data_IF_320616438097
#
_entry.id   IF_320616438097
#
_cell.length_a   1.000
_cell.length_b   1.000
_cell.length_c   1.000
_cell.angle_alpha   90.00
_cell.angle_beta   90.00
_cell.angle_gamma   90.00
#
_symmetry.space_group_name_H-M   'P 1'
#
loop_
_entity.id
_entity.type
_entity.pdbx_description
1 polymer ?
#
# COMPACT_ATOMS: atom_id res chain seq x y z
N UNK A 1 19.07 -7.57 -6.03
CA UNK A 1 17.91 -8.91 -6.75
C UNK A 1 18.49 -10.02 -5.66
N UNK A 2 17.48 -9.81 -4.68
CA UNK A 2 17.59 -11.25 -3.54
C UNK A 2 16.56 -12.26 -4.06
N UNK A 3 15.44 -11.75 -4.93
CA UNK A 3 14.37 -12.69 -5.23
C UNK A 3 14.61 -14.24 -6.33
N UNK A 4 15.99 -13.65 -7.22
CA UNK A 4 16.88 -14.49 -8.33
C UNK A 4 17.74 -16.10 -7.21
N UNK A 5 17.91 -14.92 -6.12
CA UNK A 5 19.30 -16.06 -5.21
C UNK A 5 18.43 -16.74 -4.28
N UNK A 6 16.73 -17.22 -4.21
CA UNK A 6 16.18 -17.85 -3.33
C UNK A 6 16.56 -17.29 -1.59
N UNK A 7 17.78 -16.37 -1.34
CA UNK A 7 17.58 -15.43 0.01
C UNK A 7 16.19 -14.82 0.11
N UNK A 8 14.96 -15.19 0.64
CA UNK A 8 14.13 -14.33 0.97
C UNK A 8 14.30 -14.21 2.47
N UNK A 9 13.68 -12.94 2.91
CA UNK A 9 13.39 -12.44 4.42
C UNK A 9 12.03 -12.98 4.49
N UNK A 10 11.38 -13.37 5.44
CA UNK A 10 10.05 -13.77 5.68
C UNK A 10 9.43 -13.02 6.70
N UNK A 11 10.48 -11.88 7.12
CA UNK A 11 10.24 -10.70 7.92
C UNK A 11 10.54 -9.16 7.11
N UNK A 12 9.73 -8.42 7.49
CA UNK A 12 10.56 -6.89 6.97
C UNK A 12 9.97 -6.10 7.80
N UNK A 13 11.10 -5.22 8.48
CA UNK A 13 11.03 -4.40 9.54
C UNK A 13 11.84 -3.68 9.15
N UNK A 14 11.04 -2.88 8.29
CA UNK A 14 11.18 -1.53 7.34
C UNK A 14 10.85 -0.01 8.79
N UNK A 15 11.97 0.96 8.05
CA UNK A 15 11.44 2.05 8.61
C UNK A 15 9.64 2.87 7.89
N UNK A 16 8.51 2.30 8.86
CA UNK A 16 7.76 2.89 8.29
C UNK A 16 6.78 3.51 9.25
N UNK A 17 6.19 4.56 8.75
CA UNK A 17 4.94 5.43 9.96
C UNK A 17 3.57 4.81 10.21
N UNK A 18 3.16 4.31 10.91
CA UNK A 18 2.27 3.97 11.48
C UNK A 18 1.03 4.92 11.65
N UNK A 19 0.21 5.43 10.26
CA UNK A 19 -0.42 6.43 10.26
C UNK A 19 -2.01 6.18 10.87
N UNK A 20 -2.35 4.89 11.15
CA UNK A 20 -2.89 4.31 11.92
C UNK A 20 -3.00 3.20 12.80
N UNK A 21 -3.20 3.06 14.33
CA UNK A 21 -2.67 2.14 14.63
C UNK A 21 -3.88 1.15 14.88
N UNK A 22 -3.88 -0.23 15.27
CA UNK A 22 -5.11 -1.69 15.06
C UNK A 22 -4.63 -2.96 15.25
N UNK A 23 -4.71 -3.67 15.28
CA UNK A 23 -5.06 -5.13 15.49
C UNK A 23 -4.00 -5.26 15.04
N UNK A 24 -3.02 -6.88 15.58
CA UNK A 24 -2.16 -7.47 14.49
C UNK A 24 -3.10 -7.76 12.83
N UNK A 25 -2.83 -8.26 11.91
CA UNK A 25 -4.09 -8.63 10.64
C UNK A 25 -2.84 -9.55 9.85
N UNK A 26 -3.97 -10.32 9.62
CA UNK A 26 -3.59 -11.14 8.95
C UNK A 26 -4.39 -11.10 7.31
N UNK A 27 -3.70 -11.34 6.18
CA UNK A 27 -4.00 -11.28 5.30
C UNK A 27 -3.09 -11.79 3.56
N UNK A 28 -3.86 -11.93 2.27
CA UNK A 28 -2.78 -12.03 1.37
C UNK A 28 -2.63 -11.00 1.44
N UNK A 29 -0.99 -10.41 0.86
CA UNK A 29 -0.78 -9.33 0.53
C UNK A 29 -0.99 -8.83 -1.61
N UNK A 30 -2.04 -7.95 -1.37
CA UNK A 30 -2.46 -7.36 -2.97
C UNK A 30 -2.29 -6.45 -2.72
N UNK A 31 -2.20 -5.85 -4.12
CA UNK A 31 -2.30 -4.63 -4.61
C UNK A 31 -0.87 -4.46 -5.63
N UNK A 32 0.08 -3.45 -5.45
CA UNK A 32 0.94 -2.39 -6.32
C UNK A 32 0.50 -1.09 -6.98
N UNK A 33 1.01 -1.05 -7.92
CA UNK A 33 0.35 0.02 -8.78
C UNK A 33 -0.74 0.35 -8.79
N UNK A 34 -1.36 1.90 -8.13
CA UNK A 34 -2.78 2.32 -7.85
C UNK A 34 -3.47 2.41 -9.04
N UNK A 35 -3.05 3.21 -10.67
CA UNK A 35 -3.69 3.21 -11.85
C UNK A 35 -3.92 1.57 -12.36
N UNK A 36 -3.09 0.68 -12.13
CA UNK A 36 -2.84 -0.71 -12.72
C UNK A 36 -3.96 -1.12 -12.24
N UNK A 37 -4.19 -1.68 -10.61
CA UNK A 37 -5.46 -1.89 -10.20
C UNK A 37 -6.54 -1.54 -10.00
N UNK A 38 -6.97 -0.25 -10.10
CA UNK A 38 -8.25 0.00 -11.00
C UNK A 38 -8.20 -0.29 -12.36
N UNK A 39 -7.74 -0.19 -13.19
CA UNK A 39 -8.29 -0.62 -14.53
C UNK A 39 -8.64 -2.22 -14.72
N UNK A 40 -8.22 -2.82 -13.45
CA UNK A 40 -8.84 -4.27 -13.09
C UNK A 40 -9.95 -4.52 -12.66
N UNK A 41 -10.73 -3.56 -11.92
CA UNK A 41 -11.93 -3.45 -11.17
C UNK A 41 -12.88 -3.40 -12.23
N UNK A 42 -14.19 -4.22 -11.52
CA UNK A 42 -15.13 -4.59 -12.45
C UNK A 42 -14.99 -5.30 -13.44
N UNK A 43 -14.03 -6.19 -14.28
CA UNK A 43 -13.30 -6.83 -14.95
C UNK A 43 -13.41 -8.58 -14.10
N UNK A 44 -13.44 -9.32 -15.33
CA UNK A 44 -13.31 -10.71 -14.87
C UNK A 44 -11.92 -11.35 -13.97
N UNK A 45 -11.05 -10.43 -14.06
CA UNK A 45 -9.88 -10.57 -13.44
C UNK A 45 -9.39 -9.57 -12.35
N UNK A 46 -10.63 -9.15 -11.78
CA UNK A 46 -10.70 -8.55 -10.51
C UNK A 46 -10.50 -8.73 -9.27
N UNK A 47 -8.95 -8.44 -8.56
CA UNK A 47 -8.66 -9.24 -7.73
C UNK A 47 -9.35 -9.11 -6.09
N UNK A 48 -9.43 -10.35 -5.50
CA UNK A 48 -10.39 -10.39 -4.60
C UNK A 48 -9.82 -9.57 -3.43
N UNK A 49 -10.25 -8.41 -2.88
CA UNK A 49 -9.45 -7.28 -1.54
C UNK A 49 -9.75 -7.64 -0.59
N UNK A 50 -11.29 -8.37 -0.27
CA UNK A 50 -11.72 -8.60 0.87
C UNK A 50 -10.74 -9.37 1.95
N UNK A 51 -10.63 -9.24 3.17
CA UNK A 51 -9.44 -9.52 3.97
C UNK A 51 -7.93 -9.54 3.31
N UNK A 52 -8.10 -8.86 2.58
CA UNK A 52 -6.32 -8.61 2.05
C UNK A 52 -6.07 -7.63 2.62
N UNK A 53 -4.17 -7.39 2.69
CA UNK A 53 -3.07 -6.38 3.05
C UNK A 53 -3.08 -5.88 1.60
N UNK A 54 -3.67 -4.80 1.69
CA UNK A 54 -3.63 -3.86 0.66
C UNK A 54 -2.68 -2.63 0.33
N UNK A 55 -1.70 -3.33 -0.48
CA UNK A 55 -0.42 -2.60 -1.08
C UNK A 55 -0.14 -1.40 -2.18
N UNK A 56 -0.58 -0.61 -2.01
CA UNK A 56 -0.67 0.72 -2.97
C UNK A 56 0.71 1.55 -3.34
N UNK A 57 0.91 1.84 -4.48
CA UNK A 57 2.01 2.93 -4.78
C UNK A 57 1.68 3.23 -5.83
N UNK A 58 2.06 4.54 -6.42
CA UNK A 58 2.00 5.28 -7.65
C UNK A 58 2.77 6.59 -8.12
N UNK A 59 3.04 6.40 -9.10
CA UNK A 59 4.28 7.74 -9.67
C UNK A 59 3.96 8.78 -11.02
N UNK A 60 4.27 9.88 -10.65
CA UNK A 60 3.99 10.98 -11.83
C UNK A 60 2.80 11.10 -11.83
N UNK A 61 1.93 10.81 -10.96
CA UNK A 61 0.31 11.36 -11.30
C UNK A 61 0.19 12.84 -10.45
N UNK A 62 -0.70 13.67 -10.77
CA UNK A 62 -0.79 15.12 -10.54
C UNK A 62 -1.98 14.53 -9.26
N UNK A 63 -1.93 15.50 -7.98
CA UNK A 63 -2.51 15.72 -6.52
C UNK A 63 -4.27 15.10 -6.79
N UNK A 64 -4.65 16.33 -7.76
CA UNK A 64 -6.27 16.29 -8.00
C UNK A 64 -6.74 14.20 -8.69
N UNK A 65 -5.14 13.77 -9.59
CA UNK A 65 -5.76 12.63 -10.18
C UNK A 65 -5.61 11.72 -9.10
N UNK A 66 -4.80 11.68 -8.37
CA UNK A 66 -4.48 10.89 -6.86
C UNK A 66 -5.69 10.90 -6.05
N UNK A 67 -6.18 11.85 -5.79
CA UNK A 67 -7.53 12.01 -5.28
C UNK A 67 -8.77 11.40 -6.16
N UNK A 68 -9.32 11.54 -7.22
CA UNK A 68 -9.80 10.62 -8.40
C UNK A 68 -9.63 9.16 -8.07
N UNK A 69 -8.78 8.62 -8.12
CA UNK A 69 -8.23 7.46 -7.94
C UNK A 69 -8.53 6.94 -6.83
N UNK A 70 -8.29 7.55 -5.51
CA UNK A 70 -8.57 6.96 -4.49
C UNK A 70 -10.18 6.85 -4.09
N UNK A 71 -10.81 7.68 -4.85
CA UNK A 71 -12.34 8.21 -4.62
C UNK A 71 -13.09 6.81 -5.23
N UNK A 72 -12.18 6.69 -6.15
CA UNK A 72 -12.85 5.25 -7.06
C UNK A 72 -12.48 4.07 -6.46
N UNK A 73 -11.17 3.99 -5.81
CA UNK A 73 -11.06 2.71 -5.25
C UNK A 73 -12.09 2.51 -4.15
N UNK A 74 -12.60 3.91 -3.42
CA UNK A 74 -13.22 3.63 -2.02
C UNK A 74 -14.84 3.77 -2.36
N UNK A 75 -15.15 3.92 -3.83
CA UNK A 75 -16.45 4.52 -4.37
C UNK A 75 -16.61 2.70 -4.65
N UNK A 76 -15.90 1.87 -5.29
CA UNK A 76 -16.03 0.25 -5.24
C UNK A 76 -16.55 -0.77 -4.40
N UNK A 77 -16.29 0.17 -3.34
CA UNK A 77 -16.40 -0.92 -1.73
C UNK A 77 -15.42 -1.53 -1.51
N UNK A 78 -14.10 -1.39 -2.42
CA UNK A 78 -12.83 -2.79 -2.44
C UNK A 78 -12.15 -2.23 -0.98
N UNK A 79 -11.90 -0.81 -0.17
CA UNK A 79 -11.46 -0.48 0.70
C UNK A 79 -12.31 -0.90 2.33
N UNK A 80 -13.20 -1.44 2.01
CA UNK A 80 -14.12 -1.47 3.07
C UNK A 80 -13.80 -2.62 3.78
N UNK A 81 -13.54 -3.57 3.05
CA UNK A 81 -13.34 -4.75 3.17
C UNK A 81 -12.04 -5.63 3.28
N UNK A 82 -11.08 -4.49 3.50
CA UNK A 82 -9.47 -5.12 3.73
C UNK A 82 -8.71 -4.95 5.14
N UNK A 83 -8.55 -6.12 5.27
CA UNK A 83 -7.59 -6.56 6.33
C UNK A 83 -6.48 -5.25 7.16
N UNK A 84 -5.94 -4.97 6.06
CA UNK A 84 -5.01 -3.49 6.44
C UNK A 84 -4.37 -2.83 5.16
N UNK A 85 -3.48 -1.59 5.16
CA UNK A 85 -3.38 -0.94 3.96
C UNK A 85 -2.13 -0.35 4.15
N UNK A 86 -1.40 -0.78 3.45
CA UNK A 86 0.42 0.01 3.07
C UNK A 86 0.29 0.90 2.08
N UNK A 87 0.86 2.23 2.15
CA UNK A 87 1.43 2.78 1.19
C UNK A 87 2.89 3.21 0.99
N UNK A 88 3.25 2.67 0.13
CA UNK A 88 4.79 2.92 -0.61
C UNK A 88 5.04 3.96 -0.79
N UNK A 89 5.39 4.00 -1.54
CA UNK A 89 6.11 4.99 -2.79
C UNK A 89 4.77 5.77 -3.25
N UNK A 90 4.69 7.01 -2.94
CA UNK A 90 3.64 7.86 -4.34
C UNK A 90 4.60 9.17 -4.57
N UNK A 91 5.32 8.86 -5.44
CA UNK A 91 6.41 10.18 -6.08
C UNK A 91 5.57 11.13 -7.18
N UNK A 92 6.31 12.23 -7.20
CA UNK A 92 5.86 13.27 -8.13
C UNK A 92 6.84 13.08 -9.32
N UNK A 93 7.21 13.90 -10.24
CA UNK A 93 7.97 13.56 -11.79
C UNK A 93 8.87 14.54 -10.92
N UNK A 94 10.60 13.56 -11.88
CA UNK A 94 11.74 13.46 -11.17
C UNK A 94 12.10 15.17 -11.08
N UNK A 95 12.02 16.38 -11.22
CA UNK A 95 12.32 17.11 -11.04
C UNK A 95 11.20 18.14 -9.66
N UNK A 96 10.60 17.30 -9.38
CA UNK A 96 9.84 17.78 -8.15
C UNK A 96 10.47 18.03 -7.03
N UNK A 97 10.62 19.47 -6.30
CA UNK A 97 11.22 20.20 -5.49
C UNK A 97 10.51 19.14 -4.28
N UNK A 98 11.50 18.88 -2.86
CA UNK A 98 11.55 18.38 -1.36
C UNK A 98 9.99 18.90 -0.93
N UNK A 99 9.59 20.12 -0.85
CA UNK A 99 8.72 20.57 -0.16
C UNK A 99 7.14 20.42 -1.01
N UNK A 100 7.48 19.59 -1.86
CA UNK A 100 6.21 19.38 -2.86
C UNK A 100 6.12 18.18 -2.95
N UNK A 101 7.10 16.87 -2.52
CA UNK A 101 7.10 15.76 -2.48
C UNK A 101 6.71 15.24 -1.11
N UNK A 102 7.27 16.00 -0.28
CA UNK A 102 6.19 16.16 1.64
C UNK A 102 4.96 16.34 1.22
N UNK A 103 4.23 17.70 0.86
CA UNK A 103 2.91 17.87 0.52
C UNK A 103 2.24 16.79 0.03
N UNK A 104 2.85 16.11 -1.00
CA UNK A 104 2.35 14.94 -1.72
C UNK A 104 1.98 13.93 -1.14
N UNK A 105 2.86 13.17 -0.19
CA UNK A 105 3.00 12.35 0.94
C UNK A 105 1.88 12.42 1.90
N UNK A 106 1.82 13.80 2.32
CA UNK A 106 0.95 13.90 3.73
C UNK A 106 -0.62 13.98 2.62
N UNK A 107 -1.05 14.02 1.78
CA UNK A 107 -1.99 14.18 0.99
C UNK A 107 -2.14 12.93 0.97
N UNK A 108 -1.76 12.15 0.61
CA UNK A 108 -1.71 10.14 -0.21
C UNK A 108 -2.43 9.88 1.52
N UNK A 109 -1.26 9.88 2.33
CA UNK A 109 -1.71 9.45 3.71
C UNK A 109 -3.08 9.87 4.36
N UNK A 110 -2.92 11.45 4.42
CA UNK A 110 -4.20 11.80 5.11
C UNK A 110 -5.72 11.42 4.13
N UNK A 111 -5.56 11.04 2.72
CA UNK A 111 -6.90 11.19 2.23
C UNK A 111 -7.08 9.33 2.32
N UNK A 112 -6.35 8.58 2.47
CA UNK A 112 -6.45 6.90 2.83
C UNK A 112 -6.67 7.05 4.18
N UNK A 113 -6.49 8.00 5.15
CA UNK A 113 -6.88 7.64 6.58
C UNK A 113 -8.23 8.64 6.38
N UNK A 114 -8.99 9.43 5.88
CA UNK A 114 -9.99 9.69 5.89
C UNK A 114 -10.99 8.53 5.35
N UNK A 115 -10.73 8.22 3.45
CA UNK A 115 -11.37 7.53 3.09
C UNK A 115 -11.85 5.55 4.03
N UNK A 116 -11.38 5.59 4.50
CA UNK A 116 -11.09 4.61 5.62
C UNK A 116 -11.40 4.49 6.82
N UNK A 117 -11.37 5.81 7.74
CA UNK A 117 -12.00 5.68 8.66
C UNK A 117 -12.56 4.69 9.46
N UNK A 118 -14.21 4.75 8.58
CA UNK A 118 -14.96 3.86 9.33
C UNK A 118 -14.63 2.61 9.28
N UNK A 119 -13.99 1.76 8.87
CA UNK A 119 -13.07 0.49 8.96
C UNK A 119 -12.52 0.36 9.72
N UNK A 120 -11.52 1.37 10.29
CA UNK A 120 -10.65 1.20 11.74
C UNK A 120 -9.44 0.36 11.44
N UNK A 121 -9.05 -0.42 10.27
CA UNK A 121 -8.26 -0.74 9.43
C UNK A 121 -6.63 -0.25 10.10
N UNK A 122 -5.91 -0.81 10.13
CA UNK A 122 -4.23 -0.23 10.25
C UNK A 122 -3.60 0.24 8.81
N UNK A 123 -3.37 0.80 9.01
CA UNK A 123 -2.55 1.97 7.72
C UNK A 123 -1.44 2.30 8.07
N UNK A 124 -0.71 2.10 6.70
CA UNK A 124 1.04 2.25 7.17
C UNK A 124 1.35 2.86 6.07
N UNK A 125 2.38 4.04 6.05
CA UNK A 125 3.03 5.40 5.49
C UNK A 125 4.40 4.79 4.73
N UNK A 126 4.91 5.08 4.05
CA UNK A 126 6.47 4.86 3.94
C UNK A 126 7.04 4.32 3.62
N UNK A 127 6.30 3.17 3.23
CA UNK A 127 6.57 1.49 3.09
C UNK A 127 7.79 1.58 1.52
N UNK A 128 9.16 0.96 2.17
CA UNK A 128 10.04 1.14 0.31
C UNK A 128 9.49 0.35 -0.47
N UNK A 129 8.85 0.42 -0.86
CA UNK A 129 8.60 -0.83 -1.97
C UNK A 129 7.41 0.77 -3.08
N UNK A 130 7.80 0.34 -4.31
CA UNK A 130 7.03 0.76 -5.23
C UNK A 130 8.25 1.94 -6.34
N UNK A 131 8.38 3.10 -6.61
CA UNK A 131 9.39 3.51 -7.64
C UNK A 131 10.39 4.44 -6.77
N UNK A 132 10.73 4.05 -5.21
CA UNK A 132 11.94 4.33 -4.77
C UNK A 132 13.68 4.02 -4.84
N UNK A 133 14.31 4.45 -4.07
CA UNK A 133 15.77 4.27 -4.31
C UNK A 133 16.02 3.03 -3.81
N UNK A 134 15.20 3.10 -2.80
CA UNK A 134 15.15 1.15 -1.98
C UNK A 134 13.56 0.95 -2.30
N UNK A 135 14.09 -0.19 -3.39
CA UNK A 135 12.39 -0.57 -4.23
C UNK A 135 12.55 -2.32 -2.90
N UNK A 136 11.85 -2.03 -2.43
CA UNK A 136 11.82 -3.93 -1.38
C UNK A 136 10.63 -4.49 -2.54
N UNK A 137 11.42 -5.90 -3.08
CA UNK A 137 10.37 -7.08 -3.65
C UNK A 137 9.57 -7.35 -2.77
N UNK A 138 7.96 -6.95 -2.91
CA UNK A 138 7.12 -7.69 -2.34
C UNK A 138 6.71 -9.39 -2.67
N UNK A 139 5.88 -10.07 -2.15
CA UNK A 139 5.46 -11.07 -2.50
C UNK A 139 3.84 -11.11 -2.96
N UNK A 140 3.26 -10.69 -3.89
CA UNK A 140 2.24 -10.68 -4.35
C UNK A 140 1.41 -11.52 -4.52
N UNK A 141 0.76 -11.85 -3.64
CA UNK A 141 -0.17 -13.40 -3.69
C UNK A 141 0.07 -14.17 -2.61
N UNK A 142 1.43 -13.84 -1.57
CA UNK A 142 1.62 -14.48 -0.25
C UNK A 142 1.03 -14.04 1.00
N UNK A 143 0.53 -15.05 2.06
CA UNK A 143 0.00 -14.42 2.89
C UNK A 143 0.62 -13.88 3.91
N UNK A 144 0.77 -12.53 4.08
CA UNK A 144 0.89 -12.19 5.20
C UNK A 144 0.91 -11.43 6.67
N UNK A 145 1.42 -11.16 7.74
CA UNK A 145 1.21 -10.55 8.97
C UNK A 145 1.52 -8.67 9.08
N UNK A 146 0.60 -8.64 9.48
CA UNK A 146 0.86 -7.24 9.42
C UNK A 146 0.80 -6.85 10.94
N UNK A 147 2.12 -5.90 11.65
CA UNK A 147 1.52 -5.86 13.17
C UNK A 147 2.18 -4.09 13.46
N UNK A 148 1.50 -3.25 13.79
CA UNK A 148 2.09 -1.64 14.18
C UNK A 148 3.01 -1.75 15.49
N UNK A 149 2.64 -2.30 16.06
CA UNK A 149 3.74 -2.99 17.36
C UNK A 149 4.64 -2.99 17.29
N UNK A 150 5.36 -3.37 15.98
CA UNK A 150 6.70 -4.08 16.09
C UNK A 150 7.27 -3.73 14.85
N UNK A 151 6.14 -2.89 13.76
CA UNK A 151 6.71 -2.11 12.62
C UNK A 151 6.92 -3.33 11.58
N UNK A 152 6.55 -4.58 11.68
CA UNK A 152 6.55 -5.55 11.29
C UNK A 152 5.87 -6.09 10.25
N UNK A 153 6.21 -6.55 8.58
CA UNK A 153 5.46 -7.47 7.40
C UNK A 153 6.50 -8.52 7.72
N UNK A 154 5.35 -9.71 8.10
CA UNK A 154 5.81 -11.38 7.95
C UNK A 154 5.28 -11.86 6.94
N UNK A 155 5.66 -13.01 6.43
CA UNK A 155 5.24 -13.72 5.28
C UNK A 155 5.20 -15.02 5.98
N UNK A 156 4.36 -16.15 5.47
CA UNK A 156 4.26 -17.75 5.50
C UNK A 156 5.03 -18.56 4.52
N UNK A 157 5.73 -19.09 5.05
CA UNK A 157 6.08 -19.92 3.61
C UNK A 157 4.92 -20.66 3.35
N UNK A 158 4.95 -20.84 2.50
CA UNK A 158 3.94 -21.71 1.42
C UNK A 158 4.03 -23.28 1.57
#
# INVERSE_FOLDING_TARGET
>A
YHCLTGKWYNRLEEKVDVLRDGPVVKGRLLGGNLCSLLTMIGTPVEPQLSGAILFLEEVNEPLYCLDRLFTQLHLSGKLDSVAGIILGDFSGKEDSVFHEELRRKEFVWNRVCELTAHCGVPVWGGFPGGHCQKNITLPVGAQATMDSSRRSLSFSES
#
